data_IF_583841498539
#
_entry.id   IF_583841498539
#
_cell.length_a   1.000
_cell.length_b   1.000
_cell.length_c   1.000
_cell.angle_alpha   90.00
_cell.angle_beta   90.00
_cell.angle_gamma   90.00
#
_symmetry.space_group_name_H-M   'P 1'
#
loop_
_entity.id
_entity.type
_entity.pdbx_description
1 polymer ?
#
# COMPACT_ATOMS: atom_id res chain seq x y z
N UNK A 1 12.99 0.50 -26.23
CA UNK A 1 12.15 -0.64 -25.26
C UNK A 1 11.34 0.45 -24.47
N UNK A 2 9.79 0.86 -24.83
CA UNK A 2 9.38 1.36 -23.28
C UNK A 2 9.16 0.15 -22.32
N UNK A 3 9.33 0.48 -20.98
CA UNK A 3 9.32 -0.72 -19.72
C UNK A 3 7.66 -0.68 -19.74
N UNK A 4 7.13 -1.56 -20.26
CA UNK A 4 5.93 -1.63 -19.93
C UNK A 4 5.43 -1.82 -18.19
N UNK A 5 4.77 -1.02 -18.16
CA UNK A 5 4.02 -1.44 -16.60
C UNK A 5 2.78 -2.42 -17.07
N UNK A 6 2.74 -3.46 -16.38
CA UNK A 6 1.98 -4.60 -16.46
C UNK A 6 0.55 -4.45 -15.46
N UNK A 7 -0.21 -4.28 -15.58
CA UNK A 7 -1.56 -4.09 -13.98
C UNK A 7 -2.35 -5.54 -14.00
N UNK A 8 -2.45 -6.03 -13.18
CA UNK A 8 -3.11 -6.98 -12.83
C UNK A 8 -4.18 -6.91 -11.69
N UNK A 9 -5.63 -7.17 -12.11
CA UNK A 9 -6.68 -6.77 -11.18
C UNK A 9 -6.92 -8.09 -10.82
N UNK A 10 -7.00 -8.44 -9.33
CA UNK A 10 -6.97 -9.62 -8.93
C UNK A 10 -7.85 -9.59 -7.50
N UNK A 11 -8.40 -8.71 -7.21
CA UNK A 11 -9.07 -8.27 -5.95
C UNK A 11 -10.50 -8.96 -5.26
N UNK A 12 -11.28 -9.05 -6.46
CA UNK A 12 -12.19 -9.97 -6.37
C UNK A 12 -11.65 -11.16 -6.34
N UNK A 13 -11.65 -12.00 -7.00
CA UNK A 13 -10.87 -13.54 -6.78
C UNK A 13 -9.97 -13.65 -5.56
N UNK A 14 -9.35 -12.70 -5.22
CA UNK A 14 -8.79 -12.59 -4.10
C UNK A 14 -9.70 -13.21 -2.70
N UNK A 15 -11.02 -11.88 -2.55
CA UNK A 15 -11.93 -11.88 -1.79
C UNK A 15 -12.45 -13.19 -2.32
N UNK A 16 -13.08 -13.75 -3.24
CA UNK A 16 -14.09 -15.47 -3.41
C UNK A 16 -13.25 -16.32 -2.73
N UNK A 17 -11.61 -16.34 -3.16
CA UNK A 17 -11.24 -17.39 -2.26
C UNK A 17 -10.78 -17.26 -0.68
N UNK A 18 -10.94 -15.82 -0.28
CA UNK A 18 -10.45 -16.04 1.13
C UNK A 18 -12.21 -16.02 1.86
N UNK A 19 -12.98 -15.97 1.10
CA UNK A 19 -14.72 -16.08 1.80
C UNK A 19 -14.43 -18.02 1.99
N UNK A 20 -14.49 -18.43 0.48
CA UNK A 20 -14.26 -20.21 1.29
C UNK A 20 -13.09 -20.55 1.87
N UNK A 21 -12.24 -19.92 2.42
CA UNK A 21 -10.84 -20.55 3.36
C UNK A 21 -11.30 -20.05 4.79
N UNK A 22 -11.99 -19.02 5.32
CA UNK A 22 -12.28 -18.65 6.70
C UNK A 22 -12.83 -19.36 7.48
N UNK A 23 -13.05 -20.74 6.95
CA UNK A 23 -13.98 -21.86 7.67
C UNK A 23 -12.69 -22.75 8.52
N UNK A 24 -11.94 -22.75 7.97
CA UNK A 24 -10.64 -23.76 8.63
C UNK A 24 -9.11 -23.60 8.33
N UNK A 25 -8.82 -23.10 9.66
CA UNK A 25 -7.37 -22.58 9.88
C UNK A 25 -6.29 -23.52 8.81
N UNK A 26 -6.52 -25.10 8.32
CA UNK A 26 -5.63 -25.59 7.18
C UNK A 26 -5.77 -24.86 5.80
N UNK A 27 -7.36 -24.28 5.73
CA UNK A 27 -7.26 -23.64 4.41
C UNK A 27 -6.78 -22.47 4.40
N UNK A 28 -6.89 -21.69 5.64
CA UNK A 28 -5.79 -20.27 5.37
C UNK A 28 -4.39 -20.31 4.98
N UNK A 29 -3.36 -21.19 6.04
CA UNK A 29 -2.44 -21.64 5.42
C UNK A 29 -2.20 -21.65 3.69
N UNK A 30 -3.26 -22.93 3.11
CA UNK A 30 -3.57 -23.39 2.11
C UNK A 30 -3.55 -22.08 0.79
N UNK A 31 -4.51 -21.14 1.00
CA UNK A 31 -4.68 -19.89 0.92
C UNK A 31 -3.40 -19.03 0.12
N UNK A 32 -2.65 -18.55 1.47
CA UNK A 32 -1.56 -18.02 1.47
C UNK A 32 -0.25 -18.09 0.48
N UNK A 33 -0.03 -19.78 0.54
CA UNK A 33 0.88 -20.35 -0.10
C UNK A 33 0.29 -20.27 -1.32
N UNK A 34 -1.05 -20.64 -1.74
CA UNK A 34 -1.23 -20.91 -3.32
C UNK A 34 -0.79 -19.55 -3.74
N UNK A 35 -1.49 -18.41 -3.22
CA UNK A 35 -1.50 -16.77 -3.82
C UNK A 35 0.06 -16.81 -4.07
N UNK A 36 1.08 -16.97 -3.20
CA UNK A 36 2.34 -16.44 -3.15
C UNK A 36 2.82 -17.39 -4.00
N UNK A 37 2.53 -18.36 -3.86
CA UNK A 37 3.24 -19.24 -5.13
C UNK A 37 2.80 -18.93 -6.54
N UNK A 38 1.76 -18.70 -6.98
CA UNK A 38 1.58 -18.10 -7.81
C UNK A 38 2.11 -17.00 -8.13
N UNK A 39 2.20 -15.74 -7.47
CA UNK A 39 2.80 -14.63 -7.36
C UNK A 39 4.29 -14.81 -7.95
N UNK A 40 4.90 -15.80 -7.38
CA UNK A 40 6.69 -16.18 -7.67
C UNK A 40 6.20 -16.53 -9.02
N UNK A 41 6.00 -17.85 -9.04
CA UNK A 41 6.11 -17.89 -10.68
C UNK A 41 5.68 -16.91 -11.95
N UNK A 42 4.91 -16.33 -11.66
CA UNK A 42 4.42 -14.98 -12.51
C UNK A 42 5.45 -13.93 -12.56
N UNK A 43 6.12 -13.95 -11.60
CA UNK A 43 7.54 -13.40 -11.20
C UNK A 43 8.69 -13.59 -11.66
N UNK A 44 9.32 -14.70 -11.83
CA UNK A 44 10.08 -15.31 -12.01
C UNK A 44 9.84 -16.01 -13.82
N UNK A 45 9.01 -16.27 -14.61
CA UNK A 45 8.62 -16.22 -15.58
C UNK A 45 8.56 -14.66 -16.54
N UNK A 46 8.31 -13.97 -15.74
CA UNK A 46 8.66 -12.44 -16.73
C UNK A 46 9.87 -11.43 -16.15
N UNK A 47 10.57 -12.22 -15.52
CA UNK A 47 11.65 -11.67 -14.96
C UNK A 47 11.32 -10.52 -14.48
N UNK A 48 10.55 -10.27 -13.71
CA UNK A 48 10.10 -8.82 -12.67
C UNK A 48 11.20 -8.42 -11.93
N UNK A 49 11.76 -6.97 -11.76
CA UNK A 49 12.64 -7.08 -10.63
C UNK A 49 11.88 -5.96 -9.44
N UNK A 50 10.60 -5.66 -9.88
CA UNK A 50 9.80 -4.41 -9.28
C UNK A 50 8.20 -5.33 -8.81
N UNK A 51 7.73 -5.32 -7.77
CA UNK A 51 6.64 -5.93 -7.71
C UNK A 51 5.69 -4.93 -7.02
N UNK A 52 4.95 -4.95 -7.19
CA UNK A 52 3.58 -3.77 -6.17
C UNK A 52 2.79 -4.32 -5.94
N UNK A 53 1.89 -4.34 -4.30
CA UNK A 53 0.67 -4.72 -4.84
C UNK A 53 0.19 -3.93 -3.94
N UNK A 54 -0.93 -3.71 -4.14
CA UNK A 54 -1.98 -2.16 -4.05
C UNK A 54 -3.30 -2.32 -3.82
N UNK A 55 -4.25 -2.72 -2.72
CA UNK A 55 -3.55 -2.59 -1.50
C UNK A 55 -3.32 -4.59 -1.00
N UNK A 56 -2.32 -4.66 -0.20
CA UNK A 56 -2.14 -5.91 0.43
C UNK A 56 -3.63 -6.33 1.50
N UNK A 57 -4.09 -5.55 2.16
CA UNK A 57 -5.29 -5.92 3.09
C UNK A 57 -5.85 -6.75 2.38
N UNK A 58 -6.59 -6.94 1.19
CA UNK A 58 -7.66 -8.18 1.43
C UNK A 58 -6.98 -9.34 1.07
N UNK A 59 -5.73 -9.33 1.21
CA UNK A 59 -5.04 -10.53 0.98
C UNK A 59 -4.49 -10.83 2.40
N UNK A 60 -4.41 -10.30 3.24
CA UNK A 60 -4.17 -10.85 4.86
C UNK A 60 -4.78 -11.16 5.61
N UNK A 61 -4.74 -12.84 6.20
CA UNK A 61 -5.10 -12.97 7.36
C UNK A 61 -4.65 -12.73 8.65
N UNK A 62 -5.78 -12.12 9.59
CA UNK A 62 -5.48 -11.03 10.91
C UNK A 62 -4.75 -11.90 11.82
N UNK A 63 -4.44 -13.55 11.90
CA UNK A 63 -3.04 -14.32 13.03
C UNK A 63 -1.63 -13.78 12.52
N UNK A 64 -1.15 -13.37 13.32
CA UNK A 64 0.32 -12.94 13.37
C UNK A 64 1.78 -13.95 12.66
N UNK A 65 1.25 -15.59 12.78
CA UNK A 65 1.44 -16.10 11.82
C UNK A 65 1.19 -16.41 10.23
N UNK A 66 0.77 -15.66 10.34
CA UNK A 66 0.11 -16.03 8.88
C UNK A 66 0.46 -14.83 7.94
N UNK A 67 0.04 -13.58 9.08
CA UNK A 67 0.68 -11.60 8.44
C UNK A 67 2.27 -12.45 7.96
N UNK A 68 3.01 -12.94 9.36
CA UNK A 68 4.49 -12.97 8.94
C UNK A 68 5.09 -13.98 7.94
N UNK A 69 3.68 -15.09 7.37
CA UNK A 69 3.99 -16.22 6.49
C UNK A 69 3.85 -15.44 5.33
N UNK A 70 2.74 -14.36 4.96
CA UNK A 70 2.36 -13.78 4.06
C UNK A 70 3.88 -12.68 3.28
N UNK A 71 4.31 -12.62 4.17
CA UNK A 71 5.06 -10.93 4.01
C UNK A 71 6.31 -11.38 3.82
N UNK A 72 7.08 -12.56 4.52
CA UNK A 72 7.96 -13.58 4.26
C UNK A 72 7.99 -14.15 2.41
N UNK A 73 6.93 -14.55 1.97
CA UNK A 73 6.17 -15.18 1.17
C UNK A 73 6.21 -14.11 -0.02
N UNK A 74 6.39 -12.93 0.06
CA UNK A 74 6.47 -11.60 -0.89
C UNK A 74 7.83 -11.22 -0.62
N UNK A 75 9.08 -11.37 -0.15
CA UNK A 75 10.21 -11.06 0.26
C UNK A 75 10.77 -11.58 -0.70
N UNK A 76 10.83 -11.65 -2.16
CA UNK A 76 11.56 -12.55 -3.25
C UNK A 76 12.72 -11.71 -3.43
N UNK A 77 13.54 -12.87 -3.43
CA UNK A 77 15.30 -12.23 -4.16
C UNK A 77 15.45 -11.66 -5.26
N UNK A 78 16.50 -10.56 -5.32
CA UNK A 78 16.63 -9.71 -6.10
C UNK A 78 15.51 -8.92 -6.79
N UNK A 79 13.98 -9.15 -6.08
CA UNK A 79 13.28 -8.26 -6.39
C UNK A 79 12.79 -7.06 -5.41
N UNK A 80 12.34 -5.86 -6.05
CA UNK A 80 11.99 -4.35 -4.94
C UNK A 80 10.63 -5.23 -4.99
N UNK A 81 9.75 -5.32 -3.31
CA UNK A 81 8.72 -5.76 -3.43
C UNK A 81 8.08 -3.96 -2.91
N UNK A 82 6.86 -3.72 -3.34
CA UNK A 82 6.53 -2.58 -2.40
C UNK A 82 5.10 -2.82 -2.34
N UNK A 83 4.43 -2.30 -1.22
CA UNK A 83 3.13 -3.22 -0.69
C UNK A 83 2.86 -2.04 -0.22
N UNK A 84 1.08 -1.28 -0.65
CA UNK A 84 0.31 -0.43 0.44
C UNK A 84 -0.52 -1.34 1.03
N UNK A 85 -0.93 -0.69 2.30
CA UNK A 85 -1.54 -1.14 2.89
C UNK A 85 -2.63 0.40 3.78
N UNK A 86 -3.94 0.02 4.07
CA UNK A 86 -4.33 0.60 4.85
C UNK A 86 -4.17 1.25 6.49
N UNK A 87 -4.42 2.49 6.76
CA UNK A 87 -4.05 2.32 8.25
C UNK A 87 -5.32 1.92 9.01
N UNK A 88 -5.63 1.03 9.88
CA UNK A 88 -6.77 1.07 10.89
C UNK A 88 -6.60 0.48 11.98
N UNK A 89 -5.61 -0.03 12.77
CA UNK A 89 -5.27 -0.68 13.94
C UNK A 89 -4.68 -0.10 14.62
N UNK A 90 -3.39 0.51 13.86
CA UNK A 90 -2.17 1.32 14.40
C UNK A 90 -2.24 2.11 13.56
N UNK A 91 -0.84 3.57 13.56
CA UNK A 91 -0.63 4.62 12.96
C UNK A 91 -0.22 4.45 11.48
N UNK A 92 0.83 3.19 11.27
CA UNK A 92 1.32 2.64 10.16
C UNK A 92 0.66 1.61 9.29
N UNK A 93 0.29 0.90 9.70
CA UNK A 93 -0.81 -0.27 8.87
C UNK A 93 -2.28 -1.00 9.45
N UNK A 94 -2.87 -1.84 8.73
CA UNK A 94 -3.98 -2.39 8.81
C UNK A 94 -4.33 -3.17 10.42
N UNK A 95 -3.27 -4.24 10.18
CA UNK A 95 -3.15 -4.89 11.74
C UNK A 95 -2.25 -4.34 12.86
N UNK A 96 -0.79 -3.88 12.18
CA UNK A 96 -0.05 -3.04 13.28
C UNK A 96 0.92 -4.14 13.11
N UNK A 97 0.94 -5.17 12.47
CA UNK A 97 2.23 -5.93 12.68
C UNK A 97 3.33 -6.17 11.38
N UNK A 98 2.67 -5.84 10.20
CA UNK A 98 3.06 -5.90 8.91
C UNK A 98 4.12 -5.04 8.73
N UNK A 99 4.31 -4.01 9.79
CA UNK A 99 5.27 -2.79 10.13
C UNK A 99 6.61 -3.45 10.39
N UNK A 100 6.52 -4.80 11.24
CA UNK A 100 7.73 -5.78 11.59
C UNK A 100 8.64 -6.56 10.19
N UNK A 101 7.61 -6.91 9.39
CA UNK A 101 8.35 -7.88 8.57
C UNK A 101 8.38 -6.64 7.45
N UNK A 102 8.78 -5.56 7.26
CA UNK A 102 9.24 -5.04 5.97
C UNK A 102 10.42 -4.14 6.38
N UNK A 103 11.25 -3.60 5.16
CA UNK A 103 12.47 -3.14 5.75
C UNK A 103 12.79 -1.67 5.92
N UNK A 104 10.99 -1.35 5.22
CA UNK A 104 11.20 0.45 5.03
C UNK A 104 10.00 0.84 5.35
N UNK A 105 9.14 1.45 5.70
CA UNK A 105 8.16 2.02 5.84
C UNK A 105 8.04 3.78 5.32
N UNK A 106 7.25 3.49 4.62
CA UNK A 106 7.00 5.25 4.05
C UNK A 106 5.16 5.92 4.96
N UNK A 107 5.36 6.64 5.30
CA UNK A 107 3.83 6.79 5.78
C UNK A 107 3.25 8.20 4.46
N UNK A 108 1.65 8.02 4.56
CA UNK A 108 1.12 9.33 3.90
C UNK A 108 -0.32 9.67 4.44
N UNK A 109 0.16 10.69 4.99
CA UNK A 109 -1.32 11.53 5.47
C UNK A 109 -1.61 13.01 4.55
N UNK A 110 -2.72 13.32 5.63
CA UNK A 110 -3.06 14.68 4.70
C UNK A 110 -2.82 15.89 5.94
N UNK A 111 -2.02 16.68 5.63
CA UNK A 111 -1.66 17.80 6.09
C UNK A 111 -2.60 18.70 6.62
N UNK A 112 -3.36 19.18 5.59
CA UNK A 112 -4.58 19.61 5.57
C UNK A 112 -5.97 19.07 4.75
N UNK A 113 -7.13 18.78 5.48
CA UNK A 113 -8.07 18.71 4.86
C UNK A 113 -8.96 19.52 3.70
N UNK A 114 -8.15 20.53 4.34
CA UNK A 114 -9.03 21.91 3.21
C UNK A 114 -8.39 22.04 2.14
N UNK A 115 -7.04 21.75 1.90
CA UNK A 115 -5.96 22.44 0.45
C UNK A 115 -5.61 21.02 -0.17
N UNK A 116 -6.14 20.03 -0.15
CA UNK A 116 -5.36 19.00 -0.65
C UNK A 116 -3.93 19.02 -0.36
N UNK A 117 -3.53 19.39 0.76
CA UNK A 117 -1.87 19.05 1.03
C UNK A 117 -1.54 17.73 1.92
N UNK A 118 -0.84 16.97 1.35
CA UNK A 118 -0.31 15.37 1.75
C UNK A 118 0.70 15.50 2.56
N UNK A 119 1.29 15.14 3.27
CA UNK A 119 2.55 14.71 3.85
C UNK A 119 3.28 13.37 3.50
N UNK A 120 4.29 13.00 3.24
CA UNK A 120 5.44 11.96 3.73
C UNK A 120 6.28 11.82 4.01
N UNK A 121 5.60 10.78 4.94
CA UNK A 121 7.30 10.79 6.18
C UNK A 121 7.79 9.17 6.02
N UNK A 122 9.55 9.29 5.46
CA UNK A 122 10.14 8.24 5.71
C UNK A 122 10.07 7.54 7.69
N UNK A 123 9.60 7.07 7.91
CA UNK A 123 9.07 6.19 9.40
C UNK A 123 10.54 5.26 9.46
N UNK A 124 10.90 4.40 8.75
CA UNK A 124 11.79 3.33 8.71
C UNK A 124 12.50 3.35 7.39
N UNK A 125 13.87 3.10 7.14
CA UNK A 125 14.62 2.39 6.08
C UNK A 125 15.49 1.76 6.98
N UNK A 126 15.65 0.29 6.50
CA UNK A 126 16.98 -0.85 6.97
C UNK A 126 18.23 -0.51 5.76
N UNK A 127 19.71 -0.36 6.13
CA UNK A 127 20.57 -0.63 5.15
C UNK A 127 21.28 0.92 5.29
N UNK A 128 20.30 2.30 5.15
CA UNK A 128 20.97 3.20 4.99
C UNK A 128 20.55 4.39 6.19
N UNK A 129 20.93 5.85 6.07
CA UNK A 129 20.43 6.92 6.25
C UNK A 129 19.10 7.08 5.22
N UNK A 130 18.54 8.34 5.93
CA UNK A 130 17.33 8.60 5.45
C UNK A 130 16.74 10.36 6.27
N UNK A 131 16.18 10.92 5.63
CA UNK A 131 15.68 12.21 6.34
C UNK A 131 14.23 11.91 6.81
N UNK A 132 14.20 12.27 8.58
CA UNK A 132 13.21 11.73 8.79
C UNK A 132 11.98 13.01 9.01
N UNK A 133 12.13 14.43 8.72
CA UNK A 133 11.27 15.26 8.48
C UNK A 133 10.39 14.96 7.15
N UNK A 134 9.12 15.09 7.74
CA UNK A 134 7.80 15.10 6.80
C UNK A 134 7.91 16.17 5.46
N UNK A 135 8.10 15.65 4.26
CA UNK A 135 7.76 16.34 3.02
C UNK A 135 6.51 16.53 2.40
N UNK A 136 6.15 17.51 2.12
CA UNK A 136 5.09 18.06 2.10
C UNK A 136 4.85 18.42 0.46
N UNK A 137 3.55 17.58 -0.17
CA UNK A 137 3.07 17.31 -1.64
C UNK A 137 1.81 17.62 -1.59
N UNK A 138 1.27 18.06 -3.14
CA UNK A 138 0.38 17.47 -3.73
C UNK A 138 -0.02 16.77 -4.66
N UNK A 139 -0.84 16.79 -5.30
CA UNK A 139 -1.39 15.65 -6.50
C UNK A 139 -1.88 16.70 -7.14
N UNK A 140 -1.50 16.75 -8.16
CA UNK A 140 -1.53 17.63 -9.46
C UNK A 140 -2.03 16.43 -10.74
N UNK A 141 -2.55 17.36 -12.17
CA UNK A 141 -2.22 16.31 -13.28
C UNK A 141 -1.10 16.26 -14.03
N UNK A 142 -0.06 17.31 -13.48
CA UNK A 142 1.39 16.65 -13.82
C UNK A 142 1.80 15.68 -12.89
N UNK A 143 1.15 14.89 -11.20
CA UNK A 143 1.25 13.73 -10.53
C UNK A 143 1.66 14.37 -9.30
N UNK A 144 2.90 13.94 -8.59
CA UNK A 144 3.22 14.29 -7.09
C UNK A 144 4.20 15.77 -7.21
N UNK A 145 3.54 16.72 -6.60
CA UNK A 145 4.57 18.14 -6.47
C UNK A 145 4.83 18.53 -5.35
N UNK A 146 6.02 19.03 -4.51
CA UNK A 146 6.24 19.35 -3.61
C UNK A 146 5.09 20.56 -3.68
N UNK A 147 4.80 20.76 -2.00
CA UNK A 147 3.70 21.55 -2.16
C UNK A 147 4.16 23.22 -2.16
N UNK A 148 5.36 23.19 -2.13
CA UNK A 148 5.53 25.13 -2.11
C UNK A 148 5.93 25.39 -3.55
N UNK A 149 6.11 24.33 -4.74
CA UNK A 149 5.48 24.66 -6.20
C UNK A 149 4.11 25.33 -6.37
N UNK A 150 3.60 25.01 -5.70
CA UNK A 150 1.81 25.04 -5.93
C UNK A 150 1.74 25.96 -4.87
N UNK A 151 1.31 27.27 -5.83
CA UNK A 151 0.36 28.81 -5.16
C UNK A 151 -0.75 28.27 -4.65
N UNK A 152 -1.41 28.19 -3.67
CA UNK A 152 -2.46 28.57 -3.24
C UNK A 152 -3.32 29.50 -4.27
N UNK A 153 -4.28 29.35 -4.72
CA UNK A 153 -5.21 30.19 -4.76
C UNK A 153 -5.74 30.85 -3.72
N UNK A 154 -5.93 31.82 -3.64
CA UNK A 154 -6.23 32.99 -2.33
C UNK A 154 -7.16 32.46 -2.02
N UNK A 155 -7.35 32.25 -0.52
CA UNK A 155 -8.45 31.88 0.61
C UNK A 155 -9.77 33.13 0.70
N UNK A 156 -10.40 33.08 -0.20
CA UNK A 156 -11.92 33.87 -0.52
C UNK A 156 -12.56 32.78 -1.51
N UNK A 157 -13.07 32.51 -0.83
CA UNK A 157 -14.24 32.08 -1.35
C UNK A 157 -15.03 29.82 -0.33
N UNK A 158 -15.66 29.86 1.18
CA UNK A 158 -16.37 28.26 1.07
C UNK A 158 -16.44 27.66 -0.19
N UNK A 159 -15.97 27.04 -0.51
CA UNK A 159 -16.38 26.20 -1.73
C UNK A 159 -16.60 24.63 -0.92
N UNK A 160 -16.92 24.78 0.10
CA UNK A 160 -18.06 23.76 0.80
C UNK A 160 -19.34 24.16 1.09
N UNK A 161 -20.33 23.90 -0.12
CA UNK A 161 -21.21 23.84 0.39
C UNK A 161 -21.68 22.34 1.03
N UNK A 162 -22.17 22.02 1.74
CA UNK A 162 -22.54 20.70 2.78
C UNK A 162 -23.36 20.07 1.62
N UNK A 163 -22.92 18.76 1.76
CA UNK A 163 -23.26 17.62 0.96
C UNK A 163 -25.17 16.95 1.45
N UNK A 164 -25.61 17.91 1.58
CA UNK A 164 -27.31 17.35 2.04
C UNK A 164 -28.43 18.48 1.69
N UNK A 165 -28.17 18.48 0.99
CA UNK A 165 -29.32 18.87 -0.85
C UNK A 165 -29.13 18.23 -1.86
N UNK A 166 -29.13 16.99 -1.95
CA UNK A 166 -29.62 15.77 -2.80
C UNK A 166 -30.23 14.41 -2.51
N UNK A 167 -31.27 14.38 -1.86
CA UNK A 167 -32.00 13.36 -2.01
C UNK A 167 -33.36 14.41 -2.46
#
# INVERSE_FOLDING_TARGET
KSKMIEVLELSDQIREMKYEVLSNKKEEKKFITKITTEIRKFVSANNITRLVIDPITPMLIGEDDFINMMMYSLAISNVITIITSNVRSSDLSFFGIEENYTSGIIKLEFADQTNGTRTMTVIKMRGGTYHTAPFRYRITSDGVVPAEEVSLPPTGGSLLKPFREAL
#
